data_IF_424207424322
#
_entry.id   IF_424207424322
#
_cell.length_a   1.000
_cell.length_b   1.000
_cell.length_c   1.000
_cell.angle_alpha   90.00
_cell.angle_beta   90.00
_cell.angle_gamma   90.00
#
_symmetry.space_group_name_H-M   'P 1'
#
loop_
_entity.id
_entity.type
_entity.pdbx_description
1 polymer ?
#
# COMPACT_ATOMS: atom_id res chain seq x y z
N UNK A 1 -41.07 9.93 36.63
CA UNK A 1 -40.84 8.80 37.83
C UNK A 1 -39.01 8.88 37.63
N UNK A 2 -38.13 9.47 38.20
CA UNK A 2 -36.91 9.15 39.45
C UNK A 2 -36.71 7.78 39.19
N UNK A 3 -35.27 7.65 39.52
CA UNK A 3 -34.21 8.04 40.10
C UNK A 3 -33.23 7.43 39.61
N UNK A 4 -31.97 8.41 39.22
CA UNK A 4 -30.95 8.70 40.62
C UNK A 4 -29.78 7.09 40.52
N UNK A 5 -28.47 7.07 40.25
CA UNK A 5 -27.29 6.89 41.14
C UNK A 5 -26.33 6.94 40.33
N UNK A 6 -25.42 7.61 39.63
CA UNK A 6 -23.84 8.33 41.00
C UNK A 6 -23.14 7.35 41.13
N UNK A 7 -22.04 7.62 40.31
CA UNK A 7 -20.73 6.80 40.23
C UNK A 7 -19.03 7.61 39.97
N UNK A 8 -19.58 9.08 40.89
CA UNK A 8 -18.41 10.00 40.60
C UNK A 8 -18.21 10.24 41.92
N UNK A 9 -16.66 9.25 42.46
CA UNK A 9 -15.70 9.91 44.03
C UNK A 9 -14.63 9.35 43.36
N UNK A 10 -13.96 10.23 44.14
CA UNK A 10 -12.79 10.87 43.76
C UNK A 10 -11.48 11.21 44.58
N UNK A 11 -10.93 11.98 43.39
CA UNK A 11 -9.25 12.13 43.77
C UNK A 11 -9.08 12.51 45.43
N UNK A 12 -7.98 11.58 45.79
CA UNK A 12 -7.08 11.61 47.06
C UNK A 12 -6.26 12.25 47.12
N UNK A 13 -6.18 13.09 48.22
CA UNK A 13 -5.27 14.15 48.86
C UNK A 13 -3.37 13.93 49.26
N UNK A 14 -2.65 14.43 48.52
CA UNK A 14 -1.11 14.32 49.41
C UNK A 14 -1.34 15.17 50.65
N UNK A 15 -0.81 14.28 51.45
CA UNK A 15 -0.43 14.83 52.86
C UNK A 15 0.93 14.34 53.27
N UNK A 16 1.60 15.51 53.42
CA UNK A 16 3.21 15.01 53.73
C UNK A 16 4.05 16.63 53.74
N UNK A 17 3.65 17.65 53.94
CA UNK A 17 4.61 18.62 53.94
C UNK A 17 4.91 19.27 56.13
N UNK A 18 6.10 18.29 56.04
CA UNK A 18 7.14 18.53 57.60
C UNK A 18 8.67 18.55 57.02
N UNK A 19 9.41 19.60 57.29
CA UNK A 19 10.59 18.96 58.07
C UNK A 19 11.89 20.47 56.62
N UNK A 20 11.78 21.36 57.50
CA UNK A 20 12.99 22.43 57.15
C UNK A 20 13.69 22.04 58.03
N UNK A 21 15.34 22.30 57.56
CA UNK A 21 16.00 23.28 58.66
C UNK A 21 16.61 24.30 57.23
N UNK A 22 17.30 24.95 58.17
CA UNK A 22 18.17 25.99 58.48
C UNK A 22 19.05 25.99 57.40
N UNK A 23 19.48 27.44 56.95
CA UNK A 23 20.08 28.22 56.20
C UNK A 23 21.89 28.39 56.94
N UNK A 24 22.66 27.60 56.27
CA UNK A 24 24.28 28.24 56.80
C UNK A 24 24.85 27.93 55.17
N UNK A 25 25.95 28.93 55.52
CA UNK A 25 26.28 29.35 54.23
C UNK A 25 26.94 28.30 52.88
N UNK A 26 27.26 28.90 51.68
CA UNK A 26 27.28 28.48 50.54
C UNK A 26 29.40 27.72 50.70
N UNK A 27 29.39 26.73 49.82
CA UNK A 27 30.39 26.93 48.51
C UNK A 27 30.00 27.05 47.69
N UNK A 28 30.01 27.88 46.16
CA UNK A 28 30.11 27.33 44.50
C UNK A 28 30.83 26.02 44.73
N UNK A 29 30.37 25.01 44.02
CA UNK A 29 30.82 24.16 43.14
C UNK A 29 31.05 24.07 41.61
N UNK A 30 31.71 24.74 40.73
CA UNK A 30 32.26 24.51 39.79
C UNK A 30 31.10 23.84 38.63
N UNK A 31 30.77 24.66 37.52
CA UNK A 31 30.14 24.54 36.23
C UNK A 31 30.11 22.69 36.51
N UNK A 32 29.32 22.46 36.60
CA UNK A 32 28.85 20.75 36.38
C UNK A 32 28.01 21.18 35.04
N UNK A 33 28.97 20.37 34.26
CA UNK A 33 28.95 19.80 32.59
C UNK A 33 27.23 19.12 32.79
N UNK A 34 26.24 19.52 32.53
CA UNK A 34 25.07 18.61 32.15
C UNK A 34 25.51 17.97 30.86
N UNK A 35 25.66 16.55 31.31
CA UNK A 35 25.72 15.33 29.95
C UNK A 35 24.31 15.78 29.24
N UNK A 36 24.71 15.69 27.86
CA UNK A 36 23.56 16.11 27.36
C UNK A 36 22.70 14.85 27.43
N UNK A 37 21.47 14.91 27.78
CA UNK A 37 20.17 14.04 27.30
C UNK A 37 19.99 12.89 27.46
N UNK A 38 19.34 12.43 28.72
CA UNK A 38 18.33 11.43 28.90
C UNK A 38 17.47 11.28 27.83
N UNK A 39 17.23 10.22 27.48
CA UNK A 39 16.76 9.60 26.05
C UNK A 39 14.55 10.50 26.34
N UNK A 40 14.31 10.55 27.85
CA UNK A 40 12.95 10.05 28.79
C UNK A 40 12.76 12.27 28.27
N UNK A 41 13.62 12.81 28.44
CA UNK A 41 13.68 14.90 28.51
C UNK A 41 13.41 14.74 26.77
N UNK A 42 14.08 14.32 26.10
CA UNK A 42 14.25 14.48 24.64
C UNK A 42 13.10 14.34 23.92
N UNK A 43 12.01 13.19 24.12
CA UNK A 43 10.60 12.63 24.06
C UNK A 43 9.58 13.66 24.61
N UNK A 44 9.98 14.23 25.92
CA UNK A 44 8.92 15.00 26.00
C UNK A 44 9.61 16.64 26.01
N UNK A 45 10.29 16.69 25.52
CA UNK A 45 10.58 18.34 24.42
C UNK A 45 9.89 18.02 22.79
N UNK A 46 9.85 17.12 22.31
CA UNK A 46 9.79 16.67 21.20
C UNK A 46 8.12 16.43 21.03
N UNK A 47 7.41 15.66 22.08
CA UNK A 47 6.27 15.55 22.10
C UNK A 47 5.70 17.40 22.53
N UNK A 48 6.13 18.28 23.44
CA UNK A 48 5.79 19.54 23.53
C UNK A 48 6.00 20.45 22.20
N UNK A 49 6.93 19.95 21.37
CA UNK A 49 7.08 21.17 19.92
C UNK A 49 6.39 20.09 19.16
N UNK A 50 5.45 19.03 18.76
CA UNK A 50 5.55 18.68 18.16
C UNK A 50 6.24 17.94 16.88
N UNK A 51 7.57 18.00 17.35
CA UNK A 51 8.60 17.79 16.52
C UNK A 51 9.12 16.29 16.06
N UNK A 52 9.92 15.74 15.02
CA UNK A 52 10.27 14.13 15.19
C UNK A 52 10.99 14.04 16.06
N UNK A 53 11.03 13.00 16.64
CA UNK A 53 11.55 12.49 17.96
C UNK A 53 12.98 12.33 17.32
N UNK A 54 13.11 11.53 16.12
CA UNK A 54 14.99 11.16 15.22
C UNK A 54 15.73 12.79 15.58
N UNK A 55 14.83 13.91 14.72
CA UNK A 55 15.48 15.30 15.26
C UNK A 55 16.48 15.29 16.57
N UNK A 56 16.31 14.43 17.60
CA UNK A 56 16.48 14.74 18.80
C UNK A 56 17.46 13.25 19.15
N UNK A 57 17.68 12.84 18.09
CA UNK A 57 18.35 11.44 18.10
C UNK A 57 17.76 10.58 18.79
N UNK A 58 16.38 10.67 19.35
CA UNK A 58 15.59 9.19 19.87
C UNK A 58 14.52 8.57 18.84
N UNK A 59 15.24 7.16 18.57
CA UNK A 59 14.35 6.37 18.01
C UNK A 59 13.14 5.87 19.14
N UNK A 60 12.18 5.68 18.39
CA UNK A 60 11.24 5.05 19.58
C UNK A 60 10.91 3.72 18.94
N UNK A 61 10.75 2.38 19.96
CA UNK A 61 10.68 0.98 19.48
C UNK A 61 9.47 0.89 18.69
N UNK A 62 8.57 1.77 17.65
CA UNK A 62 7.91 2.09 17.27
C UNK A 62 8.55 2.28 15.64
N UNK A 63 9.61 3.12 15.90
CA UNK A 63 10.16 2.88 14.52
C UNK A 63 11.06 2.10 14.12
N UNK A 64 11.76 1.60 15.21
CA UNK A 64 12.57 0.21 14.90
C UNK A 64 11.35 -0.99 13.84
N UNK A 65 9.99 -1.10 14.78
CA UNK A 65 9.30 -2.05 14.60
C UNK A 65 8.70 -1.49 13.00
N UNK A 66 8.38 0.01 12.48
CA UNK A 66 8.43 0.09 11.26
C UNK A 66 9.16 -0.11 10.33
N UNK A 67 10.51 0.33 10.51
CA UNK A 67 11.88 0.20 9.39
C UNK A 67 12.09 -1.78 9.08
N UNK A 68 11.57 -2.66 10.00
CA UNK A 68 11.60 -3.86 9.78
C UNK A 68 10.36 -3.75 8.79
N UNK A 69 9.20 -3.46 9.27
CA UNK A 69 7.95 -3.56 8.30
C UNK A 69 8.53 -3.13 7.05
N UNK A 70 8.77 -2.30 7.05
CA UNK A 70 9.24 -1.53 5.59
C UNK A 70 10.25 -2.88 4.83
N UNK A 71 11.03 -3.41 5.51
CA UNK A 71 12.48 -3.67 4.93
C UNK A 71 11.54 -5.53 4.35
N UNK A 72 10.48 -5.72 5.21
CA UNK A 72 10.45 -7.32 4.75
C UNK A 72 8.67 -7.09 4.10
N UNK A 73 8.32 -5.99 4.10
CA UNK A 73 6.72 -6.01 3.41
C UNK A 73 6.39 -5.92 1.88
N UNK A 74 7.68 -5.60 1.32
CA UNK A 74 7.90 -6.81 -0.63
C UNK A 74 7.46 -7.95 -0.57
N UNK A 75 8.18 -8.71 0.46
CA UNK A 75 7.83 -10.07 0.86
C UNK A 75 6.72 -10.37 0.89
N UNK A 76 6.52 -9.84 2.25
CA UNK A 76 4.95 -10.23 2.73
C UNK A 76 3.74 -10.42 1.10
N UNK A 77 4.19 -9.51 0.58
CA UNK A 77 3.78 -9.19 -0.62
C UNK A 77 3.42 -9.62 -1.39
N UNK A 78 4.50 -10.45 -1.72
CA UNK A 78 4.47 -11.08 -3.05
C UNK A 78 4.61 -12.88 -2.44
N UNK A 79 4.40 -12.91 -1.09
CA UNK A 79 3.91 -14.61 -0.70
C UNK A 79 2.44 -14.03 -0.48
N UNK A 80 2.26 -13.54 -0.36
CA UNK A 80 0.69 -13.20 -0.13
C UNK A 80 0.26 -13.44 -1.77
N UNK A 81 0.56 -12.64 -2.52
CA UNK A 81 0.21 -12.84 -4.04
C UNK A 81 -0.10 -14.59 -4.77
N UNK A 82 1.31 -14.68 -4.01
CA UNK A 82 1.49 -16.69 -4.49
C UNK A 82 0.64 -17.16 -3.64
N UNK A 83 0.03 -17.04 -2.14
CA UNK A 83 -1.09 -17.78 -1.73
C UNK A 83 -1.90 -17.27 -2.28
N UNK A 84 -2.97 -16.27 -2.92
CA UNK A 84 -3.76 -15.84 -3.87
C UNK A 84 -3.93 -16.63 -4.93
N UNK A 85 -2.86 -16.64 -5.66
CA UNK A 85 -2.66 -17.77 -6.68
C UNK A 85 -3.07 -19.04 -6.38
N UNK A 86 -2.34 -19.51 -5.90
CA UNK A 86 -2.38 -21.49 -5.72
C UNK A 86 -4.30 -21.27 -4.33
N UNK A 87 -4.65 -20.16 -4.45
CA UNK A 87 -6.15 -20.80 -3.94
C UNK A 87 -6.25 -20.51 -2.20
N UNK A 88 -4.99 -20.04 -1.78
CA UNK A 88 -4.88 -19.46 -0.23
C UNK A 88 -5.60 -18.18 -0.05
N UNK A 89 -6.75 -17.76 -0.93
CA UNK A 89 -6.83 -16.21 -0.77
C UNK A 89 -7.08 -15.87 0.52
N UNK A 90 -7.66 -16.55 1.66
CA UNK A 90 -7.94 -15.72 2.92
C UNK A 90 -6.86 -15.79 4.05
N UNK A 91 -5.76 -16.73 3.35
CA UNK A 91 -4.60 -16.20 3.93
C UNK A 91 -3.64 -14.83 3.56
N UNK A 92 -3.73 -14.97 2.48
CA UNK A 92 -3.44 -13.53 1.87
C UNK A 92 -3.83 -12.57 2.28
N UNK A 93 -5.32 -12.46 2.27
CA UNK A 93 -6.13 -11.39 3.42
C UNK A 93 -5.31 -10.68 4.49
N UNK A 94 -5.42 -12.07 5.52
CA UNK A 94 -4.76 -12.53 6.83
C UNK A 94 -3.44 -11.74 6.98
N UNK A 95 -2.55 -11.75 5.88
CA UNK A 95 -1.17 -11.32 5.54
C UNK A 95 -0.91 -10.14 5.34
N UNK A 96 -1.62 -9.79 4.34
CA UNK A 96 -2.15 -7.90 3.48
C UNK A 96 -2.72 -7.05 4.06
N UNK A 97 -3.59 -7.65 5.16
CA UNK A 97 -4.32 -6.75 5.80
C UNK A 97 -3.42 -5.57 6.91
N UNK A 98 -3.17 -6.58 7.76
CA UNK A 98 -2.31 -6.16 8.80
C UNK A 98 -0.60 -4.93 8.68
N UNK A 99 -0.24 -5.77 7.62
CA UNK A 99 0.59 -4.59 6.56
C UNK A 99 0.11 -3.26 5.90
N UNK A 100 -0.96 -3.15 5.10
CA UNK A 100 -1.76 -2.00 4.68
C UNK A 100 -2.18 -0.90 5.69
N UNK A 101 -2.78 -1.51 6.68
CA UNK A 101 -3.34 -1.04 8.36
C UNK A 101 -2.10 -0.03 8.53
N UNK A 102 -1.01 -0.68 9.08
CA UNK A 102 0.40 0.03 9.77
C UNK A 102 0.85 1.17 8.75
N UNK A 103 0.73 0.71 7.34
CA UNK A 103 1.34 1.86 6.06
C UNK A 103 0.59 3.18 6.15
N UNK A 104 -0.89 2.81 6.55
CA UNK A 104 -2.01 3.76 6.22
C UNK A 104 -2.10 4.91 6.78
N UNK A 105 -1.69 4.00 8.69
CA UNK A 105 -1.94 5.00 9.64
C UNK A 105 -0.78 5.74 9.72
N UNK A 106 0.71 5.48 9.22
CA UNK A 106 2.27 5.91 8.83
C UNK A 106 2.06 7.04 8.04
N UNK A 107 1.30 6.68 6.98
CA UNK A 107 0.98 8.01 6.08
C UNK A 107 -0.18 8.78 6.41
N UNK A 108 -1.05 9.05 7.47
CA UNK A 108 -1.56 9.56 7.96
C UNK A 108 -0.96 10.48 8.78
N UNK A 109 0.38 10.30 9.77
CA UNK A 109 1.29 11.05 10.26
C UNK A 109 1.84 12.00 8.91
N UNK A 110 1.83 11.80 8.04
CA UNK A 110 2.51 12.61 6.90
C UNK A 110 3.98 12.19 6.43
N UNK A 111 4.60 11.22 7.30
CA UNK A 111 5.80 10.53 7.31
C UNK A 111 6.24 9.39 6.86
N UNK A 112 6.22 9.69 5.14
CA UNK A 112 6.32 8.41 4.59
C UNK A 112 7.40 8.98 3.17
N UNK A 113 8.75 8.28 2.78
CA UNK A 113 9.14 8.43 1.86
C UNK A 113 8.74 7.49 0.51
N UNK A 114 9.09 8.13 -0.75
CA UNK A 114 8.63 7.59 -2.06
C UNK A 114 9.04 5.69 -1.42
N UNK A 115 9.41 5.18 -1.64
CA UNK A 115 9.54 3.84 -1.58
C UNK A 115 8.30 3.48 -0.30
N UNK A 116 7.96 3.71 0.39
CA UNK A 116 6.91 3.51 1.82
C UNK A 116 5.60 3.76 1.03
N UNK A 117 5.74 4.81 0.11
CA UNK A 117 4.47 5.42 -0.59
C UNK A 117 4.07 4.24 -1.81
N UNK A 118 5.24 3.62 -2.26
CA UNK A 118 5.01 2.47 -3.37
C UNK A 118 4.68 1.20 -2.78
N UNK A 119 5.34 0.56 -1.56
CA UNK A 119 5.01 0.01 -0.79
C UNK A 119 3.50 -0.39 -0.39
N UNK A 120 3.14 1.06 -0.06
CA UNK A 120 1.56 1.44 0.40
C UNK A 120 0.31 0.94 -0.53
N UNK A 121 1.20 1.32 -1.84
CA UNK A 121 -0.01 1.22 -2.98
C UNK A 121 0.02 0.17 -3.22
N UNK A 122 1.14 -0.48 -3.31
CA UNK A 122 1.22 -2.18 -3.80
C UNK A 122 0.80 -3.06 -2.69
N UNK A 123 0.58 -3.28 -1.21
CA UNK A 123 -0.13 -3.40 0.01
C UNK A 123 -1.74 -3.13 -0.68
N UNK A 124 -2.01 -1.75 -0.72
CA UNK A 124 -3.87 -1.88 -0.79
C UNK A 124 -3.92 -2.36 -2.48
N UNK A 125 -3.20 -2.60 -3.35
CA UNK A 125 -3.60 -2.99 -4.58
C UNK A 125 -4.00 -4.90 -4.24
N UNK A 126 -2.83 -5.50 -4.22
CA UNK A 126 -2.55 -6.45 -3.76
C UNK A 126 -3.87 -6.67 -2.49
N UNK A 127 -4.34 -6.62 -1.28
CA UNK A 127 -5.03 -6.72 -0.20
C UNK A 127 -6.68 -5.98 -1.44
N UNK A 128 -6.76 -5.71 -2.22
CA UNK A 128 -8.20 -4.89 -2.75
C UNK A 128 -8.35 -6.23 -3.89
N UNK A 129 -7.33 -6.82 -4.85
CA UNK A 129 -7.46 -7.72 -5.44
C UNK A 129 -7.50 -8.89 -4.67
N UNK A 130 -6.99 -9.11 -3.54
CA UNK A 130 -7.20 -10.77 -2.62
C UNK A 130 -9.16 -10.58 -2.30
N UNK A 131 -9.48 -9.72 -1.80
CA UNK A 131 -10.44 -8.94 -1.32
C UNK A 131 -11.89 -9.49 -2.37
N UNK A 132 -11.40 -9.04 -3.35
CA UNK A 132 -12.06 -8.90 -4.94
C UNK A 132 -12.33 -10.47 -5.02
N UNK A 133 -11.83 -11.51 -4.22
CA UNK A 133 -11.80 -12.65 -4.79
C UNK A 133 -12.96 -13.24 -3.73
N UNK A 134 -12.50 -12.66 -2.31
CA UNK A 134 -13.42 -13.51 -1.12
C UNK A 134 -14.60 -13.01 -0.41
N UNK A 135 -14.47 -11.87 -1.13
CA UNK A 135 -16.04 -10.93 -0.67
C UNK A 135 -17.02 -11.51 -1.41
N UNK A 136 -18.46 -11.75 -0.87
CA UNK A 136 -19.55 -12.17 -1.92
C UNK A 136 -20.18 -10.47 -2.59
N UNK A 137 -20.61 -10.38 -3.55
CA UNK A 137 -20.98 -9.02 -4.73
C UNK A 137 -21.38 -8.13 -4.01
N UNK A 138 -22.35 -7.95 -3.19
CA UNK A 138 -22.49 -6.93 -2.22
C UNK A 138 -21.52 -6.48 -1.54
N UNK A 139 -20.33 -7.04 -1.32
CA UNK A 139 -18.91 -6.28 -0.78
C UNK A 139 -17.91 -5.86 -1.76
N UNK A 140 -18.24 -6.26 -2.49
CA UNK A 140 -17.22 -6.09 -4.04
C UNK A 140 -16.06 -4.50 -4.14
N UNK A 141 -17.76 -3.42 -3.67
CA UNK A 141 -17.41 -2.13 -3.53
C UNK A 141 -16.17 -1.83 -2.79
N UNK A 142 -15.55 -2.50 -1.50
CA UNK A 142 -14.96 -2.42 -0.70
C UNK A 142 -13.28 -2.94 -1.36
N UNK A 143 -13.56 -4.29 -2.32
CA UNK A 143 -12.24 -4.21 -3.16
C UNK A 143 -12.01 -3.14 -4.19
N UNK A 144 -13.21 -2.59 -4.78
CA UNK A 144 -12.81 -1.18 -5.45
C UNK A 144 -12.05 -0.10 -5.03
N UNK A 145 -13.00 0.39 -3.63
CA UNK A 145 -11.86 1.66 -2.76
C UNK A 145 -10.59 0.63 -2.46
N UNK A 146 -10.51 -0.26 -2.06
CA UNK A 146 -8.82 -0.62 -1.77
C UNK A 146 -7.85 -0.32 -3.18
N UNK A 147 -8.54 -1.02 -4.45
CA UNK A 147 -7.58 -0.63 -5.52
C UNK A 147 -7.59 0.67 -6.19
N UNK A 148 -8.66 1.46 -5.77
CA UNK A 148 -8.84 2.58 -6.10
C UNK A 148 -8.22 3.86 -5.15
N UNK A 149 -7.39 3.57 -4.01
CA UNK A 149 -6.88 4.25 -3.14
C UNK A 149 -5.35 3.77 -3.82
N UNK A 150 -5.12 2.53 -4.26
CA UNK A 150 -3.92 2.24 -4.50
C UNK A 150 -3.16 3.24 -5.76
N UNK A 151 -4.39 3.08 -6.66
CA UNK A 151 -4.23 4.08 -7.94
C UNK A 151 -4.30 5.58 -8.14
N UNK A 152 -4.49 6.12 -6.94
CA UNK A 152 -4.83 7.75 -6.41
C UNK A 152 -2.69 7.73 -5.96
N UNK A 153 -2.40 6.77 -5.35
CA UNK A 153 -0.78 6.38 -5.15
C UNK A 153 0.28 6.62 -6.33
N UNK A 154 -0.13 5.66 -6.63
CA UNK A 154 0.25 4.73 -8.26
C UNK A 154 0.34 6.56 -9.47
N UNK A 155 -0.57 7.09 -9.07
CA UNK A 155 -0.79 8.29 -10.19
C UNK A 155 0.19 9.10 -10.19
N UNK A 156 1.13 9.25 -8.84
CA UNK A 156 2.00 10.11 -7.96
C UNK A 156 2.95 9.98 -7.77
N UNK A 157 3.67 8.43 -8.31
CA UNK A 157 4.71 7.60 -7.89
C UNK A 157 5.68 7.78 -9.58
N UNK A 158 5.34 8.24 -10.33
CA UNK A 158 6.09 8.85 -11.71
C UNK A 158 6.54 7.30 -12.56
N UNK A 159 6.00 6.10 -12.15
CA UNK A 159 6.01 4.34 -12.54
C UNK A 159 5.02 4.51 -13.21
N UNK A 160 5.54 4.31 -14.76
CA UNK A 160 3.82 3.75 -15.58
C UNK A 160 4.04 2.61 -15.79
N UNK A 161 4.96 1.56 -15.27
CA UNK A 161 4.76 0.27 -15.21
C UNK A 161 3.83 -0.29 -14.17
N UNK A 162 3.69 0.54 -13.15
CA UNK A 162 3.29 0.33 -11.65
C UNK A 162 1.89 0.83 -11.78
N UNK A 163 1.61 1.95 -12.66
CA UNK A 163 0.52 2.71 -13.10
C UNK A 163 -0.61 1.58 -13.90
N UNK A 164 0.23 1.17 -15.11
CA UNK A 164 -0.64 0.50 -16.09
C UNK A 164 -0.96 -1.07 -15.70
N UNK A 165 -0.10 -1.69 -14.18
CA UNK A 165 -0.75 -2.57 -13.73
C UNK A 165 -1.71 -2.46 -12.13
N UNK A 166 -1.37 -1.40 -12.11
CA UNK A 166 -2.69 -0.55 -10.80
C UNK A 166 -3.76 -0.77 -11.40
N UNK A 167 -4.29 -0.02 -12.86
CA UNK A 167 -5.11 0.67 -14.02
C UNK A 167 -5.66 -0.92 -14.06
N UNK A 168 -4.98 -2.04 -14.53
CA UNK A 168 -5.55 -3.30 -14.52
C UNK A 168 -5.72 -3.78 -13.79
N UNK A 169 -5.53 -3.86 -12.74
CA UNK A 169 -6.19 -4.75 -11.51
C UNK A 169 -7.60 -3.66 -11.37
N UNK A 170 -7.16 -2.61 -10.85
CA UNK A 170 -8.49 -1.99 -10.76
C UNK A 170 -9.56 -1.86 -11.63
N UNK A 171 -9.48 -1.69 -12.77
CA UNK A 171 -10.70 -1.85 -13.85
C UNK A 171 -10.93 -3.75 -13.48
N UNK A 172 -10.36 -4.44 -13.37
CA UNK A 172 -10.65 -5.82 -12.82
C UNK A 172 -11.99 -5.70 -12.11
N UNK A 173 -11.53 -5.05 -10.71
CA UNK A 173 -12.32 -4.97 -9.89
C UNK A 173 -13.37 -4.34 -9.84
N UNK A 174 -13.40 -3.04 -10.78
CA UNK A 174 -14.44 -2.16 -11.25
C UNK A 174 -15.40 -3.69 -11.58
N UNK A 175 -15.47 -3.86 -12.77
CA UNK A 175 -15.93 -4.79 -13.93
C UNK A 175 -16.51 -5.57 -13.01
N UNK A 176 -16.31 -6.81 -11.56
CA UNK A 176 -16.52 -7.32 -10.75
C UNK A 176 -18.01 -7.05 -9.87
N UNK A 177 -17.57 -5.55 -9.57
CA UNK A 177 -18.79 -4.76 -8.93
C UNK A 177 -19.90 -4.67 -10.15
N UNK A 178 -19.80 -4.77 -10.96
CA UNK A 178 -20.83 -4.40 -12.45
C UNK A 178 -20.69 -3.09 -13.01
N UNK A 179 -19.76 -2.36 -12.31
CA UNK A 179 -19.26 -0.90 -12.99
C UNK A 179 -18.57 -0.97 -14.37
N UNK A 180 -18.97 -2.04 -15.48
CA UNK A 180 -18.01 -1.90 -16.84
C UNK A 180 -18.09 -1.03 -17.48
N UNK A 181 -18.70 0.17 -17.22
CA UNK A 181 -18.14 1.24 -18.29
C UNK A 181 -16.60 2.42 -18.13
N UNK A 182 -16.50 2.19 -16.72
CA UNK A 182 -15.70 2.55 -15.34
C UNK A 182 -14.65 1.19 -15.11
N UNK A 183 -14.47 0.14 -15.64
CA UNK A 183 -13.80 -0.85 -15.78
C UNK A 183 -12.95 -0.64 -17.40
N UNK A 184 -13.86 -0.80 -18.35
CA UNK A 184 -13.28 -0.33 -19.71
C UNK A 184 -12.51 0.54 -19.67
N UNK A 185 -13.12 1.68 -19.23
CA UNK A 185 -12.14 3.30 -19.76
C UNK A 185 -10.72 2.81 -19.01
N UNK A 186 -10.90 2.53 -16.99
CA UNK A 186 -9.41 2.21 -16.78
C UNK A 186 -8.53 0.91 -17.62
N UNK A 187 -9.15 0.40 -18.17
CA UNK A 187 -8.71 -1.11 -19.05
C UNK A 187 -7.81 -0.78 -20.46
N UNK A 188 -8.83 0.87 -20.80
CA UNK A 188 -8.19 0.90 -22.38
C UNK A 188 -6.76 2.22 -21.85
N UNK A 189 -6.70 2.62 -20.59
CA UNK A 189 -5.55 3.68 -20.02
C UNK A 189 -4.70 2.63 -20.07
N UNK A 190 -4.42 1.24 -19.54
CA UNK A 190 -3.99 0.23 -18.79
C UNK A 190 -3.52 -0.31 -20.13
N UNK A 191 -4.15 -0.75 -21.16
CA UNK A 191 -3.33 -0.62 -22.51
C UNK A 191 -3.01 0.03 -23.21
N UNK A 192 -3.22 1.06 -23.35
CA UNK A 192 -2.42 2.03 -23.82
C UNK A 192 -0.96 2.26 -22.81
N UNK A 193 -0.96 2.86 -22.05
CA UNK A 193 0.41 2.54 -20.83
C UNK A 193 1.45 1.81 -21.03
N UNK A 194 0.77 0.02 -21.49
CA UNK A 194 1.75 -0.88 -21.07
C UNK A 194 2.89 -0.83 -22.05
N UNK A 195 3.88 -0.42 -21.51
CA UNK A 195 5.27 -0.87 -22.25
C UNK A 195 5.65 -2.13 -23.35
N UNK A 196 5.10 -3.27 -22.27
CA UNK A 196 5.63 -4.50 -23.25
C UNK A 196 4.23 -5.29 -23.56
N UNK A 197 4.64 -6.06 -24.41
CA UNK A 197 3.26 -6.91 -25.56
C UNK A 197 2.32 -7.98 -24.30
N UNK A 198 3.56 -8.69 -23.46
CA UNK A 198 2.65 -9.04 -22.62
C UNK A 198 1.57 -8.34 -21.42
N UNK A 199 2.07 -7.03 -21.11
CA UNK A 199 1.24 -5.95 -20.33
C UNK A 199 -0.35 -5.99 -21.10
N UNK A 200 -0.07 -5.54 -22.35
CA UNK A 200 -0.99 -4.66 -23.54
C UNK A 200 -1.89 -6.04 -23.50
N UNK A 201 -1.23 -7.22 -23.89
CA UNK A 201 -2.30 -8.34 -23.74
C UNK A 201 -3.12 -9.00 -22.47
N UNK A 202 -2.34 -8.80 -21.38
CA UNK A 202 -3.23 -9.11 -20.50
C UNK A 202 -4.37 -8.08 -20.01
N UNK A 203 -3.77 -6.62 -20.19
CA UNK A 203 -5.04 -5.53 -20.16
C UNK A 203 -5.89 -5.91 -21.42
N UNK A 204 -5.72 -6.05 -22.20
CA UNK A 204 -6.68 -6.37 -23.59
C UNK A 204 -7.66 -7.61 -23.13
N UNK A 205 -7.10 -8.63 -22.62
CA UNK A 205 -8.17 -9.53 -22.30
C UNK A 205 -8.81 -9.36 -21.26
N UNK A 206 -8.90 -8.61 -20.24
CA UNK A 206 -9.81 -8.25 -19.25
C UNK A 206 -10.67 -6.91 -19.54
N UNK A 207 -9.99 -6.29 -20.63
CA UNK A 207 -11.16 -5.13 -21.80
C UNK A 207 -12.34 -5.95 -22.12
N UNK A 208 -11.51 -7.06 -23.21
CA UNK A 208 -12.98 -7.95 -23.58
C UNK A 208 -13.38 -8.37 -22.88
N UNK A 209 -13.56 -8.72 -21.76
CA UNK A 209 -14.47 -9.18 -20.79
C UNK A 209 -15.38 -8.30 -20.55
N UNK A 210 -14.81 -7.15 -19.94
CA UNK A 210 -15.62 -5.90 -19.71
C UNK A 210 -16.82 -5.27 -20.76
N UNK A 211 -15.99 -6.03 -22.06
CA UNK A 211 -16.97 -5.16 -23.01
C UNK A 211 -17.80 -6.14 -23.32
N UNK A 212 -17.76 -7.49 -23.16
CA UNK A 212 -18.81 -8.69 -23.09
C UNK A 212 -19.91 -8.45 -22.27
N UNK A 213 -19.12 -8.29 -20.68
CA UNK A 213 -19.69 -7.91 -19.44
C UNK A 213 -21.10 -6.75 -19.89
N UNK A 214 -20.51 -5.53 -20.58
CA UNK A 214 -21.64 -4.73 -20.98
C UNK A 214 -22.62 -4.75 -22.35
N UNK A 215 -21.97 -5.76 -22.80
CA UNK A 215 -23.03 -6.08 -24.08
C UNK A 215 -22.60 -5.07 -25.37
N UNK A 216 -21.57 -4.76 -25.22
CA UNK A 216 -21.17 -3.58 -26.47
C UNK A 216 -20.14 -4.88 -27.15
N UNK A 217 -20.42 -4.57 -28.28
CA UNK A 217 -19.62 -5.82 -30.18
C UNK A 217 -18.54 -5.87 -29.49
N UNK A 218 -17.81 -6.72 -29.82
CA UNK A 218 -16.19 -7.21 -29.94
C UNK A 218 -15.68 -5.97 -30.52
N UNK A 219 -14.85 -4.97 -29.99
CA UNK A 219 -14.30 -3.77 -30.06
C UNK A 219 -12.76 -4.02 -30.00
N UNK A 220 -12.53 -5.29 -30.51
CA UNK A 220 -11.05 -5.71 -30.29
C UNK A 220 -10.15 -4.69 -30.77
N UNK A 221 -8.91 -3.79 -30.29
CA UNK A 221 -7.98 -3.68 -30.56
C UNK A 221 -7.13 -4.17 -31.66
N UNK A 222 -7.70 -3.67 -32.89
CA UNK A 222 -6.77 -4.31 -34.12
C UNK A 222 -4.98 -3.90 -33.58
N UNK A 223 -4.06 -4.80 -33.97
CA UNK A 223 -2.79 -4.88 -33.96
C UNK A 223 -2.24 -3.80 -34.47
N UNK A 224 -1.95 -2.75 -34.49
CA UNK A 224 -1.28 -1.64 -34.83
C UNK A 224 -0.19 -2.61 -36.31
N UNK A 225 -0.09 -2.19 -37.30
CA UNK A 225 0.66 -2.45 -38.44
C UNK A 225 1.67 -1.77 -37.92
N UNK A 226 2.93 -2.98 -37.50
CA UNK A 226 4.41 -2.43 -37.55
C UNK A 226 4.62 -1.94 -38.66
N UNK A 227 5.01 -0.72 -39.17
CA UNK A 227 5.35 0.09 -40.01
C UNK A 227 7.09 -0.58 -40.71
N UNK A 228 7.11 -1.90 -41.06
CA UNK A 228 8.63 -2.35 -41.50
C UNK A 228 8.85 -2.56 -42.57
N UNK A 229 8.73 -1.62 -43.71
CA UNK A 229 9.17 -1.46 -45.08
C UNK A 229 10.90 -2.38 -44.67
N UNK A 230 11.18 -3.49 -45.66
CA UNK A 230 12.47 -4.03 -45.57
C UNK A 230 12.31 -5.50 -46.48
N UNK A 231 12.22 -5.41 -47.68
CA UNK A 231 12.63 -5.61 -48.68
C UNK A 231 13.76 -6.91 -48.61
N UNK A 232 14.04 -7.85 -48.65
CA UNK A 232 14.66 -9.01 -48.34
C UNK A 232 13.63 -9.75 -49.72
N UNK A 233 14.17 -10.49 -50.80
CA UNK A 233 13.87 -11.27 -51.90
C UNK A 233 14.58 -12.37 -51.55
N UNK A 234 13.94 -13.69 -51.51
CA UNK A 234 14.50 -14.80 -52.05
C UNK A 234 15.46 -15.79 -51.01
N UNK A 235 14.46 -17.21 -50.87
CA UNK A 235 15.06 -18.68 -50.85
C UNK A 235 13.57 -19.52 -50.85
N UNK A 236 13.20 -19.71 -51.77
CA UNK A 236 12.66 -21.05 -52.03
C UNK A 236 13.39 -22.64 -51.83
N UNK A 237 13.88 -23.29 -50.89
CA UNK A 237 13.80 -24.85 -50.94
C UNK A 237 13.58 -25.47 -49.78
N UNK A 238 12.76 -26.62 -49.83
CA UNK A 238 12.80 -27.63 -49.50
C UNK A 238 13.66 -28.42 -48.93
N UNK A 239 12.89 -29.06 -47.67
CA UNK A 239 12.72 -30.60 -47.48
C UNK A 239 12.00 -30.86 -46.26
N UNK A 240 10.65 -31.56 -46.95
CA UNK A 240 10.03 -32.96 -45.84
C UNK A 240 11.59 -34.29 -45.51
N UNK A 241 11.31 -34.34 -44.25
CA UNK A 241 11.62 -35.86 -44.26
C UNK A 241 11.39 -36.16 -42.57
N UNK A 242 10.50 -36.78 -42.54
CA UNK A 242 10.34 -37.88 -40.88
C UNK A 242 11.32 -39.12 -41.15
N UNK A 243 11.68 -39.17 -40.20
CA UNK A 243 11.56 -41.31 -40.25
C UNK A 243 10.95 -41.44 -38.53
N UNK A 244 9.83 -42.37 -39.07
CA UNK A 244 9.56 -43.07 -37.84
C UNK A 244 10.36 -44.27 -36.86
N UNK A 245 10.79 -44.48 -36.16
CA UNK A 245 10.61 -45.49 -35.03
C UNK A 245 10.03 -46.19 -34.22
#
# INVERSE_FOLDING_TARGET
>A
MRTLRDGLEPLRPCHGLSGLPSRDHQPFPTTRRRTPGTSPGHRHIACALRLPFHLFGVTDADDADFAALVQFGDSVIRLAEIARQSGWVVEAVNDLWPLAARLEARAAEGRLERETLYLLASARLALGVSLGTVLPEERLPSAVAWTGKALVLAQHLDDDRFLAGTLRMHGNELRKAGRVRAAAARLESAVALSATPAGQGAASALLARAAGDAGLPNSSPKPSKAAGSGSARGLAANCCSTPSR
#
